data_IF_677063357178
#
_entry.id   IF_677063357178
#
_cell.length_a   1.000
_cell.length_b   1.000
_cell.length_c   1.000
_cell.angle_alpha   90.00
_cell.angle_beta   90.00
_cell.angle_gamma   90.00
#
_symmetry.space_group_name_H-M   'P 1'
#
loop_
_entity.id
_entity.type
_entity.pdbx_description
1 polymer ?
#
# COMPACT_ATOMS: atom_id res chain seq x y z
N UNK A 1 21.01 -7.38 21.79
CA UNK A 1 22.28 -8.05 22.74
C UNK A 1 22.96 -8.99 22.29
N UNK A 2 22.20 -9.74 21.53
CA UNK A 2 23.04 -11.15 20.94
C UNK A 2 24.23 -10.57 20.31
N UNK A 3 23.73 -9.75 19.44
CA UNK A 3 25.05 -9.80 18.24
C UNK A 3 26.35 -9.07 18.86
N UNK A 4 26.15 -8.18 20.38
CA UNK A 4 27.45 -7.31 20.68
C UNK A 4 27.49 -8.32 21.79
N UNK A 5 26.96 -9.90 22.52
CA UNK A 5 27.78 -10.59 22.82
C UNK A 5 28.60 -11.76 21.93
N UNK A 6 28.15 -12.01 20.51
CA UNK A 6 28.77 -12.09 19.69
C UNK A 6 29.74 -11.82 19.29
N UNK A 7 30.00 -10.33 18.93
CA UNK A 7 31.03 -9.46 18.70
C UNK A 7 31.88 -9.31 19.53
N UNK A 8 31.67 -9.55 21.15
CA UNK A 8 32.97 -9.73 22.13
C UNK A 8 33.76 -11.19 22.14
N UNK A 9 32.67 -12.55 22.11
CA UNK A 9 32.80 -13.68 22.15
C UNK A 9 33.56 -13.98 21.26
N UNK A 10 33.13 -14.38 19.67
CA UNK A 10 33.48 -15.04 18.46
C UNK A 10 33.20 -14.44 17.64
N UNK A 11 33.89 -13.40 17.37
CA UNK A 11 34.06 -12.54 15.97
C UNK A 11 34.38 -12.71 14.80
N UNK A 12 34.41 -14.29 14.48
CA UNK A 12 34.67 -14.90 13.19
C UNK A 12 33.34 -15.55 12.67
N UNK A 13 32.63 -15.57 13.64
CA UNK A 13 31.35 -16.61 13.24
C UNK A 13 30.54 -15.30 12.87
N UNK A 14 30.45 -13.91 13.80
CA UNK A 14 29.80 -12.89 12.51
C UNK A 14 30.03 -12.83 11.54
N UNK A 15 31.52 -12.42 11.46
CA UNK A 15 32.10 -12.45 9.58
C UNK A 15 31.96 -13.56 8.27
N UNK A 16 31.51 -14.72 8.76
CA UNK A 16 31.61 -15.89 8.31
C UNK A 16 29.94 -15.55 7.98
N UNK A 17 29.22 -15.34 8.57
CA UNK A 17 27.50 -15.26 9.14
C UNK A 17 27.34 -13.62 7.88
N UNK A 18 28.22 -12.82 7.68
CA UNK A 18 28.22 -11.40 7.12
C UNK A 18 28.08 -11.79 5.48
N UNK A 19 29.31 -12.76 5.14
CA UNK A 19 29.97 -12.80 4.17
C UNK A 19 28.49 -14.21 3.38
N UNK A 20 28.03 -14.70 4.46
CA UNK A 20 27.06 -15.73 3.71
C UNK A 20 25.98 -15.06 3.50
N UNK A 21 25.50 -13.78 3.91
CA UNK A 21 24.25 -12.77 3.77
C UNK A 21 25.05 -12.31 2.14
N UNK A 22 25.96 -11.67 2.30
CA UNK A 22 26.58 -11.16 1.18
C UNK A 22 26.34 -11.55 -0.10
N UNK A 23 26.95 -12.94 -0.05
CA UNK A 23 27.14 -14.26 -1.41
C UNK A 23 26.01 -14.72 -1.41
N UNK A 24 25.04 -14.56 -1.19
CA UNK A 24 23.40 -14.76 -1.16
C UNK A 24 22.72 -13.74 -1.86
N UNK A 25 22.58 -12.65 -1.30
CA UNK A 25 22.42 -11.19 -2.49
C UNK A 25 23.13 -11.14 -3.63
N UNK A 26 24.46 -11.20 -3.39
CA UNK A 26 25.10 -11.37 -4.81
C UNK A 26 24.67 -12.19 -5.81
N UNK A 27 24.09 -13.32 -5.46
CA UNK A 27 23.62 -14.31 -6.43
C UNK A 27 22.18 -14.03 -7.08
N UNK A 28 21.79 -13.22 -5.86
CA UNK A 28 20.10 -13.19 -6.23
C UNK A 28 20.21 -12.01 -7.56
N UNK A 29 21.19 -11.01 -7.15
CA UNK A 29 21.15 -9.84 -8.02
C UNK A 29 21.97 -10.34 -9.26
N UNK A 30 22.91 -11.62 -9.61
CA UNK A 30 23.35 -12.15 -11.10
C UNK A 30 22.47 -13.08 -11.46
N UNK A 31 21.51 -13.36 -10.84
CA UNK A 31 20.58 -14.03 -12.03
C UNK A 31 19.22 -13.44 -12.46
N UNK A 32 19.48 -12.34 -12.43
CA UNK A 32 18.39 -11.11 -13.51
C UNK A 32 19.45 -10.89 -14.86
N UNK A 33 20.63 -10.77 -15.04
CA UNK A 33 21.64 -10.29 -16.27
C UNK A 33 21.17 -11.06 -17.31
N UNK A 34 19.54 -11.19 -17.47
CA UNK A 34 18.95 -11.50 -18.72
C UNK A 34 18.22 -10.58 -18.92
N UNK A 35 19.19 -9.63 -20.32
CA UNK A 35 18.77 -8.76 -20.97
C UNK A 35 17.17 -9.27 -21.96
N UNK A 36 16.25 -10.05 -21.76
CA UNK A 36 15.47 -10.15 -22.49
C UNK A 36 14.07 -8.72 -22.07
N UNK A 37 13.96 -8.91 -23.44
CA UNK A 37 12.90 -7.59 -23.82
C UNK A 37 12.45 -7.34 -23.18
N UNK A 38 11.77 -6.66 -21.95
CA UNK A 38 10.64 -6.73 -21.19
C UNK A 38 9.32 -6.61 -22.57
N UNK A 39 8.43 -7.86 -22.76
CA UNK A 39 7.21 -7.84 -23.38
C UNK A 39 6.02 -7.30 -22.82
N UNK A 40 4.75 -7.59 -23.64
CA UNK A 40 3.34 -7.52 -22.88
C UNK A 40 2.85 -8.13 -22.03
N UNK A 41 3.54 -9.70 -22.32
CA UNK A 41 3.70 -10.64 -21.51
C UNK A 41 3.85 -10.68 -19.82
N UNK A 42 4.79 -10.09 -19.73
CA UNK A 42 5.08 -9.03 -18.04
C UNK A 42 3.96 -8.58 -17.51
N UNK A 43 2.92 -7.93 -18.92
CA UNK A 43 2.07 -7.02 -17.54
C UNK A 43 0.65 -7.64 -17.42
N UNK A 44 0.45 -8.73 -18.64
CA UNK A 44 -0.60 -9.82 -18.78
C UNK A 44 -0.04 -10.58 -16.99
N UNK A 45 1.19 -11.14 -17.02
CA UNK A 45 1.55 -12.10 -15.99
C UNK A 45 1.41 -11.48 -14.11
N UNK A 46 1.31 -9.98 -14.84
CA UNK A 46 1.34 -9.34 -13.48
C UNK A 46 -0.49 -9.49 -13.16
N UNK A 47 -1.04 -8.89 -14.33
CA UNK A 47 -2.49 -9.16 -13.87
C UNK A 47 -3.35 -10.25 -13.68
N UNK A 48 -2.29 -11.36 -14.03
CA UNK A 48 -2.66 -12.71 -13.63
C UNK A 48 -2.56 -13.09 -11.92
N UNK A 49 -1.07 -12.53 -11.79
CA UNK A 49 -0.55 -12.84 -10.38
C UNK A 49 -1.67 -11.88 -9.41
N UNK A 50 -1.80 -10.69 -9.69
CA UNK A 50 -3.36 -9.66 -9.19
C UNK A 50 -4.51 -10.63 -9.04
N UNK A 51 -5.03 -11.45 -9.98
CA UNK A 51 -5.89 -11.72 -10.32
C UNK A 51 -6.26 -12.97 -9.31
N UNK A 52 -5.27 -13.93 -9.08
CA UNK A 52 -5.32 -14.94 -7.66
C UNK A 52 -4.97 -14.57 -6.56
N UNK A 53 -4.63 -12.69 -5.93
CA UNK A 53 -4.37 -12.57 -4.94
C UNK A 53 -5.19 -12.05 -4.47
N UNK A 54 -6.34 -11.32 -5.33
CA UNK A 54 -7.29 -10.62 -5.05
C UNK A 54 -8.41 -11.37 -4.39
N UNK A 55 -8.73 -10.70 -3.07
CA UNK A 55 -9.73 -11.12 -2.15
C UNK A 55 -11.29 -10.45 -2.37
N UNK A 56 -12.01 -11.95 -3.04
CA UNK A 56 -12.94 -11.64 -3.86
C UNK A 56 -14.44 -11.14 -2.84
N UNK A 57 -14.19 -11.53 -1.46
CA UNK A 57 -15.23 -11.20 -0.81
C UNK A 57 -14.87 -9.31 -0.30
N UNK A 58 -14.05 -8.98 0.33
CA UNK A 58 -13.41 -7.75 0.78
C UNK A 58 -12.88 -6.82 0.34
N UNK A 59 -12.30 -7.33 -1.23
CA UNK A 59 -11.61 -6.50 -1.92
C UNK A 59 -10.06 -6.30 -1.32
N UNK A 60 -9.10 -5.80 -2.04
CA UNK A 60 -7.23 -6.08 -1.92
C UNK A 60 -6.88 -7.00 -2.57
N UNK A 61 -5.69 -7.09 -1.95
CA UNK A 61 -4.56 -8.03 -2.20
C UNK A 61 -4.01 -9.09 -1.61
N UNK A 62 -4.22 -8.42 -0.27
CA UNK A 62 -3.14 -9.01 0.87
C UNK A 62 -4.18 -9.67 2.29
N UNK A 63 -3.43 -10.65 2.78
CA UNK A 63 -3.93 -11.21 4.35
C UNK A 63 -3.33 -10.48 5.46
N UNK A 64 -4.26 -10.39 6.51
CA UNK A 64 -4.15 -9.58 7.80
C UNK A 64 -2.73 -9.33 7.84
N UNK A 65 -1.59 -8.27 8.34
CA UNK A 65 -2.29 -6.77 8.21
C UNK A 65 -1.96 -6.25 6.55
N UNK A 66 -3.53 -5.91 7.02
CA UNK A 66 -4.32 -5.58 4.90
C UNK A 66 -3.95 -3.96 4.51
N UNK A 67 -3.12 -3.76 4.09
CA UNK A 67 -2.67 -2.74 3.30
C UNK A 67 -3.48 -2.12 2.07
N UNK A 68 -3.77 -0.47 1.92
CA UNK A 68 -4.39 -0.32 0.90
C UNK A 68 -3.47 -0.77 -0.84
N UNK A 69 -2.25 -0.76 -0.51
CA UNK A 69 -2.02 -0.86 -1.96
C UNK A 69 -1.94 -0.25 -3.40
N UNK A 70 -1.89 1.32 -3.12
CA UNK A 70 -2.92 1.92 -4.50
C UNK A 70 -2.10 1.62 -5.63
N UNK A 71 -0.74 1.33 -5.45
CA UNK A 71 -0.28 1.27 -7.13
C UNK A 71 -1.14 -0.35 -7.86
N UNK A 72 -1.60 -1.41 -7.06
CA UNK A 72 -2.37 -2.31 -7.46
C UNK A 72 -3.51 -1.43 -8.52
N UNK A 73 -4.20 -0.67 -7.72
CA UNK A 73 -5.90 -0.44 -8.75
C UNK A 73 -5.24 1.10 -9.49
N UNK A 74 -3.86 1.30 -9.89
CA UNK A 74 -3.68 2.39 -10.83
C UNK A 74 -3.08 1.48 -11.77
N UNK A 75 -2.44 0.21 -11.94
CA UNK A 75 -1.93 -0.79 -12.84
C UNK A 75 -3.10 -1.79 -13.27
N UNK A 76 -4.35 -1.89 -12.58
CA UNK A 76 -5.33 -2.54 -12.81
C UNK A 76 -5.92 -1.50 -14.03
N UNK A 77 -6.61 -0.29 -13.98
CA UNK A 77 -7.15 0.87 -13.66
C UNK A 77 -6.74 1.27 -15.56
N UNK A 78 -5.20 0.99 -15.69
CA UNK A 78 -4.50 0.90 -16.66
C UNK A 78 -4.37 -0.14 -17.77
N UNK A 79 -4.19 -1.40 -17.23
CA UNK A 79 -4.53 -2.60 -17.99
C UNK A 79 -5.98 -2.59 -18.53
N UNK A 80 -7.17 -2.58 -17.50
CA UNK A 80 -8.33 -2.21 -18.07
C UNK A 80 -8.37 -1.12 -19.06
N UNK A 81 -8.05 0.24 -19.61
CA UNK A 81 -8.22 1.01 -20.53
C UNK A 81 -7.66 0.23 -22.08
N UNK A 82 -6.54 -0.40 -21.65
CA UNK A 82 -5.74 -1.00 -22.64
C UNK A 82 -6.05 -2.67 -23.19
N UNK A 83 -7.03 -3.41 -22.12
CA UNK A 83 -7.71 -4.41 -22.94
C UNK A 83 -8.48 -4.80 -22.73
N UNK A 84 -9.51 -3.74 -21.85
CA UNK A 84 -11.11 -4.01 -21.96
C UNK A 84 -11.16 -4.85 -20.71
N UNK A 85 -10.17 -5.61 -20.37
CA UNK A 85 -10.51 -6.85 -19.38
C UNK A 85 -11.53 -6.28 -17.85
N UNK A 86 -12.95 -6.79 -17.78
CA UNK A 86 -13.36 -6.46 -17.11
C UNK A 86 -13.35 -6.47 -15.15
N UNK A 87 -12.92 -7.41 -15.57
CA UNK A 87 -11.88 -8.10 -13.85
C UNK A 87 -11.40 -7.36 -13.45
N UNK A 88 -10.32 -6.47 -14.23
CA UNK A 88 -9.55 -5.54 -13.63
C UNK A 88 -10.36 -4.49 -12.64
N UNK A 89 -11.16 -4.21 -13.99
CA UNK A 89 -12.33 -2.40 -13.44
C UNK A 89 -12.91 -3.57 -11.94
N UNK A 90 -13.56 -4.62 -11.81
CA UNK A 90 -14.45 -5.17 -11.00
C UNK A 90 -13.93 -5.32 -9.87
N UNK A 91 -12.30 -5.60 -9.77
CA UNK A 91 -11.32 -5.92 -8.53
C UNK A 91 -10.73 -4.56 -8.14
N UNK A 92 -11.21 -3.37 -8.76
CA UNK A 92 -10.38 -1.79 -8.48
C UNK A 92 -12.24 -1.24 -7.68
N UNK A 93 -12.57 -1.71 -8.28
CA UNK A 93 -14.06 -1.26 -7.79
C UNK A 93 -14.46 -1.83 -6.44
N UNK A 94 -14.57 -3.02 -6.23
CA UNK A 94 -14.79 -3.71 -5.10
C UNK A 94 -13.59 -2.77 -4.14
N UNK A 95 -12.30 -3.07 -4.28
CA UNK A 95 -11.41 -2.35 -2.80
C UNK A 95 -11.44 -1.36 -2.69
N UNK A 96 -11.75 -0.62 -3.73
CA UNK A 96 -12.18 1.09 -3.10
C UNK A 96 -13.50 1.48 -2.76
N UNK A 97 -14.33 0.86 -2.88
CA UNK A 97 -15.63 0.98 -2.19
C UNK A 97 -15.59 0.24 -0.97
N UNK A 98 -15.17 -0.74 -0.55
CA UNK A 98 -14.81 -1.93 1.00
C UNK A 98 -13.74 -0.78 1.67
N UNK A 99 -12.69 -0.22 0.98
CA UNK A 99 -11.90 0.73 1.72
C UNK A 99 -12.63 2.10 2.55
N UNK A 100 -13.19 2.41 1.25
CA UNK A 100 -13.98 3.53 1.82
C UNK A 100 -15.47 3.60 2.89
N UNK A 101 -16.18 2.46 2.91
CA UNK A 101 -16.81 2.14 3.71
C UNK A 101 -16.28 1.50 4.73
N UNK A 102 -15.13 1.04 5.01
CA UNK A 102 -14.27 0.55 6.01
C UNK A 102 -13.92 1.61 7.35
N UNK A 103 -13.72 1.02 8.58
CA UNK A 103 -13.35 2.16 9.80
C UNK A 103 -11.67 2.33 8.82
N UNK A 104 -10.86 1.62 8.46
CA UNK A 104 -9.15 1.90 7.38
C UNK A 104 -9.73 3.81 6.98
N UNK A 105 -10.91 3.90 6.28
CA UNK A 105 -11.08 5.46 6.18
C UNK A 105 -11.50 6.27 7.41
N UNK A 106 -11.12 7.26 7.66
CA UNK A 106 -11.83 8.13 8.54
C UNK A 106 -13.06 8.64 8.09
N UNK A 107 -14.45 7.98 8.79
CA UNK A 107 -15.56 8.89 8.15
C UNK A 107 -16.10 10.24 8.70
N UNK A 108 -15.28 10.90 9.59
CA UNK A 108 -15.15 12.19 10.55
C UNK A 108 -14.34 13.00 10.01
N UNK A 109 -13.04 12.96 10.04
CA UNK A 109 -11.90 13.68 9.59
C UNK A 109 -11.37 13.61 8.57
N UNK A 110 -11.55 12.37 7.68
CA UNK A 110 -10.83 11.91 6.29
C UNK A 110 -9.66 11.32 6.30
N UNK A 111 -9.15 11.36 4.99
CA UNK A 111 -7.94 10.49 5.07
C UNK A 111 -8.08 8.90 5.35
N UNK A 112 -7.15 8.18 4.56
CA UNK A 112 -7.38 6.70 5.18
C UNK A 112 -5.91 6.57 6.38
N UNK A 113 -6.13 5.78 7.01
CA UNK A 113 -5.53 4.62 7.91
C UNK A 113 -4.10 4.29 7.04
N UNK A 114 -3.35 3.90 7.42
CA UNK A 114 -2.12 2.87 6.81
C UNK A 114 -2.49 1.74 6.50
N UNK A 115 -2.69 0.80 7.35
CA UNK A 115 -3.17 -0.61 7.36
C UNK A 115 -4.53 -0.98 8.24
N UNK A 116 -5.42 -1.94 7.82
CA UNK A 116 -5.85 -2.42 8.54
C UNK A 116 -5.78 -3.88 9.35
N UNK A 117 -5.89 -4.31 10.66
CA UNK A 117 -5.69 -5.43 11.18
C UNK A 117 -6.50 -6.38 10.78
N UNK A 118 -7.38 -6.54 10.23
CA UNK A 118 -8.53 -7.11 9.96
C UNK A 118 -8.83 -7.82 8.15
N UNK A 119 -9.35 -8.75 8.16
CA UNK A 119 -9.63 -8.90 6.47
C UNK A 119 -10.58 -7.52 5.79
N UNK A 120 -11.62 -7.09 6.39
CA UNK A 120 -12.89 -6.25 6.15
C UNK A 120 -12.46 -4.63 6.46
N UNK A 121 -11.40 -4.12 6.37
CA UNK A 121 -10.69 -2.87 6.46
C UNK A 121 -11.50 -2.32 7.96
N UNK A 122 -12.24 -3.34 8.65
CA UNK A 122 -13.28 -2.51 9.96
C UNK A 122 -11.98 -1.64 10.91
N UNK A 123 -10.95 -2.51 11.22
CA UNK A 123 -9.97 -2.23 12.50
C UNK A 123 -8.66 -1.55 12.00
N UNK A 124 -8.59 0.01 11.87
CA UNK A 124 -7.40 0.42 11.36
C UNK A 124 -6.43 0.31 12.04
N UNK A 125 -5.71 0.67 11.43
CA UNK A 125 -3.71 1.01 12.44
C UNK A 125 -4.34 2.79 12.52
N UNK A 126 -4.49 3.53 13.95
CA UNK A 126 -4.80 4.42 13.63
C UNK A 126 -3.38 5.83 12.94
N UNK A 127 -2.55 5.10 12.72
CA UNK A 127 -1.54 5.68 11.73
C UNK A 127 -1.88 6.66 10.30
N UNK A 128 -1.85 7.33 9.94
CA UNK A 128 -1.90 7.98 8.77
C UNK A 128 -0.44 8.64 7.76
N UNK A 129 -0.29 8.31 6.82
CA UNK A 129 0.92 8.47 5.99
C UNK A 129 0.42 9.46 4.75
N UNK A 130 1.50 10.75 4.72
CA UNK A 130 1.18 11.35 3.60
C UNK A 130 1.36 10.86 2.58
N UNK A 131 2.30 9.89 2.51
CA UNK A 131 2.65 8.86 0.94
C UNK A 131 1.05 8.06 0.14
N UNK A 132 0.53 7.66 1.60
CA UNK A 132 -0.77 6.75 1.37
C UNK A 132 -1.86 7.93 1.33
N UNK A 133 -2.24 9.04 1.39
CA UNK A 133 -3.22 9.95 0.76
C UNK A 133 -2.83 10.20 -0.29
N UNK A 134 -1.33 10.35 -0.71
CA UNK A 134 -1.17 10.81 -1.72
C UNK A 134 -1.86 10.02 -3.12
N UNK A 135 -1.27 8.94 -3.03
CA UNK A 135 -1.21 7.44 -3.71
C UNK A 135 -2.82 7.31 -3.68
N UNK A 136 -3.58 7.13 -2.80
CA UNK A 136 -5.20 6.70 -2.68
C UNK A 136 -5.89 7.35 -3.43
N UNK A 137 -5.19 8.94 -3.14
CA UNK A 137 -6.30 10.01 -4.04
C UNK A 137 -6.01 9.58 -5.49
N UNK A 138 -5.09 9.52 -5.91
CA UNK A 138 -4.25 9.52 -7.66
C UNK A 138 -5.05 8.07 -8.19
N UNK A 139 -5.11 6.99 -6.94
CA UNK A 139 -6.10 5.60 -7.62
C UNK A 139 -8.05 6.01 -7.66
N UNK A 140 -8.28 6.85 -6.50
CA UNK A 140 -9.74 7.43 -6.82
C UNK A 140 -9.81 8.10 -7.81
N UNK A 141 -8.67 9.22 -8.06
CA UNK A 141 -9.27 10.18 -9.47
C UNK A 141 -8.89 9.28 -10.61
N UNK A 142 -8.38 8.01 -10.60
CA UNK A 142 -7.95 6.91 -12.36
C UNK A 142 -9.32 6.64 -12.39
N UNK A 143 -9.80 5.57 -11.29
CA UNK A 143 -11.36 4.93 -10.98
C UNK A 143 -11.87 6.35 -11.20
N UNK A 144 -12.20 7.50 -11.63
CA UNK A 144 -13.34 8.23 -11.74
C UNK A 144 -13.38 9.03 -13.04
N UNK A 145 -12.03 8.91 -13.55
CA UNK A 145 -11.49 8.78 -14.91
C UNK A 145 -11.81 8.48 -15.67
N UNK A 146 -12.00 6.84 -15.42
CA UNK A 146 -12.41 5.31 -16.44
C UNK A 146 -13.73 5.53 -16.08
N UNK A 147 -14.41 5.57 -14.92
CA UNK A 147 -15.82 4.89 -14.44
C UNK A 147 -17.00 6.47 -14.98
N UNK A 148 -16.26 7.67 -14.40
CA UNK A 148 -17.50 8.47 -14.55
C UNK A 148 -18.07 8.47 -13.03
N UNK A 149 -18.01 7.54 -12.12
CA UNK A 149 -19.10 7.78 -10.96
C UNK A 149 -18.37 9.09 -10.31
N UNK A 150 -19.10 9.66 -9.37
CA UNK A 150 -18.51 10.94 -8.68
C UNK A 150 -18.12 10.32 -7.44
N UNK A 151 -18.75 9.39 -6.82
CA UNK A 151 -18.41 8.77 -5.73
C UNK A 151 -16.95 8.68 -5.38
N UNK A 152 -16.43 7.96 -6.67
CA UNK A 152 -14.61 8.47 -6.64
C UNK A 152 -14.59 9.53 -6.63
N UNK A 153 -14.62 10.47 -6.90
CA UNK A 153 -14.13 11.81 -6.89
C UNK A 153 -14.02 12.53 -5.41
N UNK A 154 -14.99 12.48 -4.65
CA UNK A 154 -15.88 12.94 -3.25
C UNK A 154 -14.62 12.23 -2.57
N UNK A 155 -14.00 10.90 -2.76
CA UNK A 155 -13.30 10.08 -2.13
C UNK A 155 -11.72 10.84 -2.22
N UNK A 156 -11.96 11.10 -3.57
CA UNK A 156 -10.17 12.36 -3.76
C UNK A 156 -10.55 13.37 -2.85
N UNK A 157 -11.70 14.41 -3.00
CA UNK A 157 -11.79 15.60 -2.32
C UNK A 157 -11.88 15.71 -1.05
N UNK A 158 -12.19 14.72 -0.69
CA UNK A 158 -12.48 14.17 1.06
C UNK A 158 -10.46 13.95 1.93
N UNK A 159 -10.31 13.47 0.84
CA UNK A 159 -9.00 12.70 1.39
C UNK A 159 -7.88 14.40 1.32
N UNK A 160 -8.21 15.30 0.13
CA UNK A 160 -7.57 16.54 0.06
C UNK A 160 -7.76 17.44 1.18
N UNK A 161 -8.93 17.72 1.69
CA UNK A 161 -9.71 18.25 2.73
C UNK A 161 -8.48 18.17 3.83
N UNK A 162 -8.84 16.87 4.39
CA UNK A 162 -7.99 16.07 5.19
C UNK A 162 -6.73 16.74 5.42
N UNK A 163 -5.73 16.46 4.04
CA UNK A 163 -4.07 16.60 3.97
C UNK A 163 -4.20 17.95 3.82
N UNK A 164 -4.25 19.20 3.19
CA UNK A 164 -5.23 20.27 3.50
C UNK A 164 -4.83 21.16 4.77
N UNK A 165 -6.00 20.15 5.61
CA UNK A 165 -6.24 21.02 7.03
C UNK A 165 -5.44 20.36 7.97
N UNK A 166 -4.96 19.15 7.98
CA UNK A 166 -4.19 18.63 9.12
C UNK A 166 -2.79 18.12 8.83
N UNK A 167 -2.50 17.57 7.59
CA UNK A 167 -1.20 17.79 6.90
C UNK A 167 -0.42 18.82 6.43
N UNK A 168 -0.41 19.57 6.45
CA UNK A 168 0.03 21.14 6.13
C UNK A 168 0.60 22.03 7.21
N UNK A 169 1.88 22.30 6.75
CA UNK A 169 2.06 22.36 8.55
C UNK A 169 2.38 24.30 7.77
N UNK A 170 2.15 25.38 8.96
CA UNK A 170 1.87 26.59 8.76
C UNK A 170 2.81 27.62 7.95
N UNK A 171 4.58 26.77 8.35
CA UNK A 171 5.52 27.14 7.03
C UNK A 171 5.65 25.95 5.65
N UNK A 172 4.50 26.11 4.92
CA UNK A 172 3.88 25.55 3.50
C UNK A 172 4.70 24.54 2.85
N UNK A 173 5.25 23.33 4.40
CA UNK A 173 5.49 21.81 3.94
C UNK A 173 4.50 21.40 4.70
N UNK A 174 4.55 19.72 4.30
CA UNK A 174 3.50 18.56 4.78
C UNK A 174 4.40 18.43 5.97
N UNK A 175 3.07 17.69 6.77
CA UNK A 175 3.68 16.49 7.45
C UNK A 175 3.97 15.15 7.10
N UNK A 176 4.81 14.23 7.15
CA UNK A 176 5.16 13.17 6.43
C UNK A 176 4.27 12.15 6.89
N UNK A 177 3.53 12.12 8.42
CA UNK A 177 2.58 11.37 8.97
C UNK A 177 1.73 11.96 10.02
N UNK A 178 0.86 11.39 10.39
CA UNK A 178 -0.12 11.39 11.99
C UNK A 178 0.38 10.17 12.32
N UNK A 179 0.97 10.36 13.55
CA UNK A 179 1.15 9.04 14.96
C UNK A 179 -0.36 8.14 15.19
N UNK A 180 0.19 6.94 15.20
CA UNK A 180 -1.13 6.48 16.17
C UNK A 180 -1.16 6.56 17.42
N UNK A 181 -0.04 6.96 18.07
CA UNK A 181 0.16 7.05 19.51
C UNK A 181 -0.30 8.78 19.85
N UNK A 182 -0.96 8.34 20.65
CA UNK A 182 -1.50 10.09 21.31
C UNK A 182 -0.92 10.37 23.07
N UNK A 183 0.03 11.01 23.15
CA UNK A 183 0.00 11.55 24.71
C UNK A 183 0.73 9.99 25.62
N UNK A 184 1.53 9.41 24.74
CA UNK A 184 2.37 7.96 25.28
C UNK A 184 1.21 7.51 25.06
N UNK A 185 -0.15 6.79 24.95
CA UNK A 185 -0.72 5.92 24.41
C UNK A 185 -1.13 5.10 23.51
N UNK A 186 -0.86 4.28 23.14
CA UNK A 186 -0.85 3.45 21.68
C UNK A 186 -2.03 3.27 21.16
N UNK A 187 -2.92 3.73 20.45
CA UNK A 187 -4.36 3.62 19.52
C UNK A 187 -4.61 2.07 19.37
N UNK A 188 -2.95 1.42 18.80
CA UNK A 188 -3.39 0.06 18.13
C UNK A 188 -3.81 -0.93 19.29
N UNK A 189 -3.87 -0.53 20.77
CA UNK A 189 -3.96 -1.93 21.46
C UNK A 189 -5.11 -1.18 22.91
N UNK A 190 -6.00 -0.60 21.87
CA UNK A 190 -7.38 -0.29 22.85
C UNK A 190 -8.14 -1.42 22.50
#
# INVERSE_FOLDING_TARGET
IQIGELWKKDREKLFAASENIVSTLEKRVQTHKGAEKIGLDVLKRAFDHMSIAFDPKWGGFSFPPKFPTPHNYTFLLRWYNRTKETKALEMVEKSLTEMRNGGIFDQIGFGFHRYSVDEGWLVPHFEKMLYDQALISIAYLDAYLVTKKDRYLQVAEEIFTYVLRDMTSPEDGFYTAEDADSEGLSLIHI
#
